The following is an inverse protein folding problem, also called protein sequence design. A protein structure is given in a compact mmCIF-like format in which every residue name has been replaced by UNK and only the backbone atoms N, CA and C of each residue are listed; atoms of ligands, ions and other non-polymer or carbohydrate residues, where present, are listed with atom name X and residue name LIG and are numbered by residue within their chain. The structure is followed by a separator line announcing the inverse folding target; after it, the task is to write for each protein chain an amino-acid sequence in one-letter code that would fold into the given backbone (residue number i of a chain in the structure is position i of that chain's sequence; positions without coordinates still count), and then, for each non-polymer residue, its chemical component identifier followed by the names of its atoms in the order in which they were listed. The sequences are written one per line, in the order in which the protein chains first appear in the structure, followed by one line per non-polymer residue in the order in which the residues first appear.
data_IF_112151313710
#
_entry.id   IF_112151313710
#
_cell.length_a   1.000
_cell.length_b   1.000
_cell.length_c   1.000
_cell.angle_alpha   90.00
_cell.angle_beta   90.00
_cell.angle_gamma   90.00
#
_symmetry.space_group_name_H-M   'P 1'
#
loop_
_entity.id
_entity.type
_entity.pdbx_description
1 polymer ?
#
# COMPACT_ATOMS: atom_id res chain seq x y z
N UNK A 1 2.80 0.12 17.91
CA UNK A 1 3.14 0.01 16.61
C UNK A 1 1.58 -0.73 15.75
N UNK A 2 0.72 -0.07 15.62
CA UNK A 2 -0.39 -0.10 14.40
C UNK A 2 -0.05 -0.70 13.71
N UNK A 3 -0.44 -1.57 13.00
CA UNK A 3 -0.31 -2.84 11.70
C UNK A 3 -1.48 -3.55 11.56
N UNK A 4 -1.45 -3.67 10.25
CA UNK A 4 -2.90 -3.94 9.55
C UNK A 4 -2.58 -4.89 8.15
N UNK A 5 -2.66 -6.18 8.21
CA UNK A 5 -2.33 -6.82 6.51
C UNK A 5 -4.17 -7.23 6.11
N UNK A 6 -4.35 -7.33 5.00
CA UNK A 6 -5.66 -7.51 4.09
C UNK A 6 -5.58 -8.24 2.98
N UNK A 7 -5.77 -8.95 2.50
CA UNK A 7 -6.47 -9.80 1.17
C UNK A 7 -7.49 -9.81 1.13
N UNK A 8 -7.84 -9.48 -0.12
CA UNK A 8 -9.16 -9.65 -0.81
C UNK A 8 -9.07 -10.21 -2.17
N UNK A 9 -9.87 -11.24 -2.80
CA UNK A 9 -9.64 -11.72 -3.98
C UNK A 9 -11.31 -11.44 -4.27
N UNK A 10 -11.59 -11.01 -5.36
CA UNK A 10 -12.84 -10.63 -6.20
C UNK A 10 -12.78 -11.80 -7.50
N UNK A 11 -13.60 -11.75 -8.45
CA UNK A 11 -13.51 -12.25 -10.31
C UNK A 11 -12.27 -11.07 -10.84
N UNK A 12 -12.60 -9.67 -10.48
CA UNK A 12 -11.79 -8.88 -11.46
C UNK A 12 -10.54 -8.53 -10.82
N UNK A 13 -10.23 -8.55 -9.20
CA UNK A 13 -9.09 -8.82 -9.09
C UNK A 13 -8.63 -9.22 -7.46
N UNK A 14 -7.20 -9.34 -7.63
CA UNK A 14 -6.75 -9.97 -6.28
C UNK A 14 -5.57 -8.70 -5.68
N UNK A 15 -5.80 -8.52 -4.54
CA UNK A 15 -5.28 -7.07 -3.51
C UNK A 15 -4.97 -7.78 -2.28
N UNK A 16 -3.59 -7.38 -2.48
CA UNK A 16 -2.60 -7.63 -1.11
C UNK A 16 -2.66 -6.08 -0.51
N UNK A 17 -2.52 -5.98 0.94
CA UNK A 17 -2.09 -4.69 1.56
C UNK A 17 -1.60 -5.14 2.44
N UNK A 18 -0.53 -4.29 3.27
CA UNK A 18 -0.03 -4.19 4.43
C UNK A 18 0.32 -3.14 4.89
N UNK A 19 0.06 -2.33 6.18
CA UNK A 19 0.29 -1.59 6.44
C UNK A 19 0.32 -0.78 8.05
N UNK A 20 1.54 -0.01 8.22
CA UNK A 20 2.53 0.40 9.64
C UNK A 20 1.72 1.71 9.83
N UNK A 21 1.13 2.12 10.58
CA UNK A 21 1.04 3.58 10.48
C UNK A 21 2.20 3.98 11.88
N UNK A 22 2.74 3.66 12.42
CA UNK A 22 3.83 4.00 12.97
C UNK A 22 5.20 4.14 12.69
N UNK A 23 5.72 4.08 10.99
CA UNK A 23 6.25 3.45 9.79
C UNK A 23 7.09 4.79 9.72
N UNK A 24 8.09 4.92 8.60
CA UNK A 24 8.95 6.16 8.38
C UNK A 24 8.71 6.50 6.63
N UNK A 25 7.91 5.79 6.35
CA UNK A 25 7.15 6.11 4.88
C UNK A 25 8.18 5.61 3.81
N UNK A 26 7.97 4.50 4.16
CA UNK A 26 8.68 3.13 3.09
C UNK A 26 7.30 2.92 2.20
N UNK A 27 7.70 2.43 1.22
CA UNK A 27 6.44 1.66 0.28
C UNK A 27 7.16 0.71 -0.58
N UNK A 28 5.95 -0.17 -0.83
CA UNK A 28 6.40 -1.18 -1.89
C UNK A 28 5.47 -1.25 -2.21
N UNK A 29 4.66 -0.82 -3.64
CA UNK A 29 3.27 -0.51 -4.31
C UNK A 29 3.75 -0.70 -5.78
N UNK A 30 2.68 -2.30 -6.23
CA UNK A 30 2.94 -2.47 -7.67
C UNK A 30 0.93 -2.68 -7.92
N UNK A 31 0.49 -2.26 -8.46
CA UNK A 31 -1.05 -2.13 -8.43
C UNK A 31 -1.07 -2.71 -10.63
N UNK A 32 -0.16 -2.04 -10.90
CA UNK A 32 -0.38 -2.09 -12.54
C UNK A 32 -1.09 -0.87 -13.02
N UNK A 33 -1.17 -0.29 -12.27
CA UNK A 33 -1.51 0.99 -12.78
C UNK A 33 -0.84 2.16 -12.22
N UNK A 34 0.40 2.91 -13.02
CA UNK A 34 1.18 3.58 -12.66
C UNK A 34 1.16 4.90 -11.82
N UNK A 35 -0.50 5.86 -11.99
CA UNK A 35 -0.25 7.32 -11.94
C UNK A 35 -1.17 6.90 -10.33
N UNK A 36 -1.80 5.23 -10.01
CA UNK A 36 -2.07 5.02 -8.53
C UNK A 36 -1.11 4.42 -7.76
N UNK A 37 -0.32 3.85 -8.48
CA UNK A 37 1.18 3.61 -7.99
C UNK A 37 2.15 4.89 -7.39
N UNK A 38 2.17 5.86 -7.67
CA UNK A 38 2.57 7.29 -7.50
C UNK A 38 1.62 7.90 -6.47
N UNK A 39 0.78 7.85 -6.77
CA UNK A 39 -0.40 8.59 -5.86
C UNK A 39 0.36 8.06 -4.44
N UNK A 40 0.21 6.92 -4.55
CA UNK A 40 0.00 5.93 -3.14
C UNK A 40 1.77 5.64 -2.45
N UNK A 41 3.07 6.14 -3.27
CA UNK A 41 4.01 6.11 -2.96
C UNK A 41 4.31 7.96 -2.08
N UNK A 42 3.40 8.38 -2.97
CA UNK A 42 3.37 10.05 -2.50
C UNK A 42 2.50 10.06 -0.83
N UNK A 43 1.36 9.44 -0.72
CA UNK A 43 0.66 9.42 0.84
C UNK A 43 1.66 8.57 1.74
N UNK A 44 2.73 7.72 1.32
CA UNK A 44 3.18 6.90 2.61
C UNK A 44 4.83 8.54 2.76
N UNK A 45 4.90 8.87 1.89
CA UNK A 45 6.22 9.80 2.32
C UNK A 45 5.77 11.40 3.30
N UNK A 46 4.53 11.30 2.99
CA UNK A 46 3.73 12.34 3.44
C UNK A 46 3.26 11.98 4.71
N UNK A 47 2.90 11.23 4.83
CA UNK A 47 2.18 10.49 5.85
C UNK A 47 3.20 9.81 7.42
N UNK A 48 4.44 9.37 6.60
CA UNK A 48 5.30 8.73 7.22
C UNK A 48 4.65 7.27 7.63
N UNK A 49 3.68 6.75 7.24
CA UNK A 49 3.45 5.59 6.66
C UNK A 49 3.79 4.47 6.41
N UNK A 50 4.35 2.95 6.40
CA UNK A 50 4.79 2.40 5.54
C UNK A 50 4.17 1.75 5.09
N UNK A 51 4.00 1.08 3.70
CA UNK A 51 2.25 0.79 2.81
C UNK A 51 3.48 -0.67 1.97
N UNK A 52 2.71 -1.58 1.81
CA UNK A 52 2.93 -2.65 0.53
C UNK A 52 1.49 -3.00 0.06
N UNK A 53 1.69 -2.69 -1.46
CA UNK A 53 0.07 -3.31 -2.18
C UNK A 53 0.51 -3.74 -3.52
N UNK A 54 -0.05 -4.94 -3.18
CA UNK A 54 0.11 -5.82 -4.75
C UNK A 54 -1.64 -5.79 -5.54
N UNK A 55 -1.90 -5.63 -6.64
CA UNK A 55 -3.34 -5.68 -7.32
C UNK A 55 -3.33 -6.00 -8.43
#
# INVERSE_FOLDING_TARGET
MRTATVERKTAETEVFVSIDLDGTGEYDVDTGIGFLDHMLESFCKHSLIDLKVRA
#
